data_IF_564748622422
#
_entry.id   IF_564748622422
#
_cell.length_a   1.000
_cell.length_b   1.000
_cell.length_c   1.000
_cell.angle_alpha   90.00
_cell.angle_beta   90.00
_cell.angle_gamma   90.00
#
_symmetry.space_group_name_H-M   'P 1'
#
loop_
_entity.id
_entity.type
_entity.pdbx_description
1 polymer ?
#
# COMPACT_ATOMS: atom_id res chain seq x y z
N UNK A 1 -9.97 7.92 6.91
CA UNK A 1 -8.46 8.77 7.29
C UNK A 1 -7.70 7.84 7.98
N UNK A 2 -8.11 6.45 8.03
CA UNK A 2 -7.34 5.93 8.85
C UNK A 2 -6.38 4.93 8.16
N UNK A 3 -6.18 4.68 6.81
CA UNK A 3 -5.32 3.96 6.25
C UNK A 3 -3.96 4.53 5.87
N UNK A 4 -3.93 5.86 5.83
CA UNK A 4 -2.85 6.01 5.73
C UNK A 4 -2.08 6.11 7.22
N UNK A 5 -2.28 6.42 8.48
CA UNK A 5 -1.79 5.77 9.12
C UNK A 5 -1.69 4.10 9.92
N UNK A 6 -2.00 3.30 9.57
CA UNK A 6 -1.82 1.71 9.40
C UNK A 6 -0.89 1.76 8.53
N UNK A 7 -0.28 2.45 7.47
CA UNK A 7 0.34 2.30 6.17
C UNK A 7 2.08 3.09 6.89
N UNK A 8 2.04 4.80 7.50
CA UNK A 8 3.00 4.97 8.04
C UNK A 8 3.66 3.88 9.32
N UNK A 9 2.98 3.25 9.70
CA UNK A 9 3.35 2.63 11.07
C UNK A 9 4.11 1.41 10.42
N UNK A 10 3.44 0.27 9.73
CA UNK A 10 4.40 -0.67 8.62
C UNK A 10 5.36 -0.42 7.57
N UNK A 11 5.42 0.67 7.19
CA UNK A 11 7.10 0.93 6.30
C UNK A 11 7.66 2.05 7.34
N UNK A 12 7.38 1.93 8.52
CA UNK A 12 8.25 2.82 9.72
C UNK A 12 8.97 4.37 9.24
N UNK A 13 8.58 4.87 8.46
CA UNK A 13 8.38 6.27 7.81
C UNK A 13 7.67 6.78 6.81
N UNK A 14 7.12 7.96 6.88
CA UNK A 14 5.71 8.61 6.66
C UNK A 14 6.50 9.17 5.20
N UNK A 15 7.77 9.41 4.98
CA UNK A 15 8.40 9.40 3.52
C UNK A 15 8.33 8.23 2.74
N UNK A 16 8.83 7.54 3.26
CA UNK A 16 8.42 6.25 2.37
C UNK A 16 7.15 5.98 1.96
N UNK A 17 6.46 5.76 3.29
CA UNK A 17 4.84 5.59 2.66
C UNK A 17 4.32 6.28 1.66
N UNK A 18 4.44 7.71 1.75
CA UNK A 18 4.32 9.07 0.55
C UNK A 18 4.97 8.42 -0.79
N UNK A 19 6.22 7.91 -0.77
CA UNK A 19 7.22 7.58 -1.66
C UNK A 19 6.46 6.35 -2.62
N UNK A 20 6.51 5.54 -1.63
CA UNK A 20 5.58 3.73 -2.17
C UNK A 20 4.11 4.34 -2.87
N UNK A 21 3.75 5.06 -1.89
CA UNK A 21 2.29 5.64 -2.48
C UNK A 21 1.74 6.12 -3.81
N UNK A 22 2.95 7.18 -4.23
CA UNK A 22 3.38 7.22 -5.47
C UNK A 22 4.50 6.65 -6.53
N UNK A 23 4.57 5.63 -6.23
CA UNK A 23 5.26 4.68 -7.22
C UNK A 23 4.59 3.69 -7.38
N UNK A 24 4.57 3.23 -8.92
CA UNK A 24 3.70 2.12 -9.31
C UNK A 24 4.54 1.06 -8.60
N UNK A 25 3.75 0.29 -8.13
CA UNK A 25 3.76 -1.16 -7.26
C UNK A 25 3.53 -2.49 -7.85
N UNK A 26 4.42 -3.61 -8.12
CA UNK A 26 3.84 -4.36 -9.06
C UNK A 26 2.93 -5.31 -8.57
N UNK A 27 2.84 -5.53 -7.76
CA UNK A 27 1.84 -6.05 -6.67
C UNK A 27 0.04 -6.11 -7.03
N UNK A 28 0.28 -4.79 -7.56
CA UNK A 28 -0.84 -3.67 -7.75
C UNK A 28 -1.09 -3.54 -9.15
N UNK A 29 -0.08 -4.37 -10.20
CA UNK A 29 -0.74 -4.14 -11.84
C UNK A 29 -0.15 -3.36 -12.12
N UNK A 30 1.45 -2.71 -11.60
CA UNK A 30 2.15 -1.25 -11.79
C UNK A 30 1.32 0.02 -11.87
N UNK A 31 -0.04 -0.21 -11.15
CA UNK A 31 -1.00 0.70 -10.43
C UNK A 31 -0.29 1.31 -9.50
N UNK A 32 -0.77 2.79 -9.58
CA UNK A 32 0.18 3.63 -8.25
C UNK A 32 -1.35 3.55 -7.03
N UNK A 33 -0.74 2.97 -5.73
CA UNK A 33 -1.80 2.60 -4.63
C UNK A 33 -1.91 4.05 -4.64
N UNK A 34 -1.88 5.08 -4.32
CA UNK A 34 -2.88 6.48 -3.69
C UNK A 34 -4.05 6.88 -5.20
N UNK A 35 -3.90 6.51 -6.59
CA UNK A 35 -4.67 6.07 -7.17
C UNK A 35 -6.08 4.57 -7.04
N UNK A 36 -5.63 4.10 -6.47
CA UNK A 36 -6.38 2.40 -5.83
C UNK A 36 -6.88 2.66 -4.60
N UNK A 37 -6.28 3.50 -3.31
CA UNK A 37 -6.85 4.14 -1.93
C UNK A 37 -8.32 4.36 -2.45
N UNK A 38 -8.25 5.70 -3.24
CA UNK A 38 -9.46 5.99 -3.47
C UNK A 38 -10.53 5.48 -3.82
N UNK A 39 -10.66 3.84 -4.31
CA UNK A 39 -11.72 3.30 -4.66
C UNK A 39 -11.73 2.09 -3.67
N UNK A 40 -12.85 1.28 -3.22
CA UNK A 40 -12.85 0.42 -1.77
C UNK A 40 -12.11 -0.44 -2.02
N UNK A 41 -12.59 -1.18 -3.42
CA UNK A 41 -12.00 -2.13 -4.17
C UNK A 41 -10.34 -2.37 -4.25
N UNK A 42 -9.53 -1.17 -4.17
CA UNK A 42 -8.75 -0.80 -4.99
C UNK A 42 -7.53 -0.90 -3.15
N UNK A 43 -8.38 -0.35 -2.45
CA UNK A 43 -7.90 -0.28 -1.02
C UNK A 43 -7.93 -1.84 -0.50
N UNK A 44 -8.63 -2.37 -0.34
CA UNK A 44 -9.06 -3.82 -0.16
C UNK A 44 -7.41 -4.59 -0.90
N UNK A 45 -6.85 -4.38 -1.98
CA UNK A 45 -5.88 -5.29 -2.62
C UNK A 45 -4.55 -4.16 -2.55
N UNK A 46 -4.71 -2.97 -2.38
CA UNK A 46 -3.54 -2.64 -1.16
C UNK A 46 -3.23 -3.19 -0.04
N UNK A 47 -4.11 -3.51 0.87
CA UNK A 47 -4.50 -3.85 2.27
C UNK A 47 -3.79 -5.13 2.25
N UNK A 48 -4.19 -5.75 1.30
CA UNK A 48 -4.28 -7.49 1.04
C UNK A 48 -2.86 -7.59 0.52
N UNK A 49 -1.72 -7.10 -0.47
CA UNK A 49 -0.29 -6.51 -0.64
C UNK A 49 0.50 -6.47 0.76
N UNK A 50 0.16 -5.33 1.41
CA UNK A 50 0.98 -5.14 2.42
C UNK A 50 0.90 -6.33 3.81
N UNK A 51 -0.42 -6.45 3.88
CA UNK A 51 -0.28 -7.68 5.10
C UNK A 51 0.40 -8.91 4.34
N UNK A 52 0.52 -9.36 3.35
CA UNK A 52 1.16 -10.07 2.29
C UNK A 52 3.17 -9.64 2.95
N UNK A 53 3.03 -8.44 2.37
CA UNK A 53 4.66 -8.32 2.95
C UNK A 53 4.81 -8.40 4.47
N UNK A 54 3.96 -7.63 5.05
CA UNK A 54 4.27 -7.76 6.78
C UNK A 54 4.64 -9.25 6.94
N UNK A 55 3.74 -9.96 6.66
CA UNK A 55 4.13 -11.48 6.97
C UNK A 55 5.28 -12.39 6.18
N UNK A 56 5.89 -11.51 5.57
CA UNK A 56 6.94 -11.80 4.43
C UNK A 56 6.60 -13.44 3.56
N UNK A 57 5.25 -13.15 3.02
CA UNK A 57 4.71 -14.18 2.51
C UNK A 57 4.95 -13.35 0.65
N UNK A 58 6.11 -13.52 0.10
CA UNK A 58 5.88 -13.34 -1.60
C UNK A 58 5.46 -15.06 -1.93
N UNK A 59 4.70 -14.60 -2.86
CA UNK A 59 4.00 -15.30 -3.82
C UNK A 59 4.42 -14.57 -5.40
#
# INVERSE_FOLDING_TARGET
MYAAILFVQNLGNRTHAEQWLHQPARGLDYRLPCSLVSNTSGYKRVHTLLNQLEYGIYV
#
